data_IF_611571076666
#
_entry.id   IF_611571076666
#
_cell.length_a   1.000
_cell.length_b   1.000
_cell.length_c   1.000
_cell.angle_alpha   90.00
_cell.angle_beta   90.00
_cell.angle_gamma   90.00
#
_symmetry.space_group_name_H-M   'P 1'
#
loop_
_entity.id
_entity.type
_entity.pdbx_description
1 polymer ?
#
# COMPACT_ATOMS: atom_id res chain seq x y z
N UNK A 1 -2.76 -39.10 -1.99
CA UNK A 1 -1.65 -38.06 -1.77
C UNK A 1 -1.16 -37.37 -2.73
N UNK A 2 -1.11 -36.31 -3.31
CA UNK A 2 -0.73 -35.50 -3.76
C UNK A 2 0.84 -35.71 -4.63
N UNK A 3 1.22 -35.79 -5.09
CA UNK A 3 2.73 -35.79 -5.54
C UNK A 3 3.09 -34.59 -5.49
N UNK A 4 4.82 -34.22 -5.35
CA UNK A 4 5.46 -32.90 -5.09
C UNK A 4 5.17 -31.79 -6.01
N UNK A 5 4.57 -31.06 -5.87
CA UNK A 5 4.88 -29.75 -6.27
C UNK A 5 5.68 -29.21 -6.97
N UNK A 6 5.80 -28.80 -8.17
CA UNK A 6 7.23 -29.07 -8.62
C UNK A 6 6.84 -26.98 -9.19
N UNK A 7 7.76 -25.63 -8.68
CA UNK A 7 7.35 -25.17 -9.17
C UNK A 7 9.03 -23.92 -9.17
N UNK A 8 9.39 -22.71 -10.10
CA UNK A 8 10.33 -22.10 -10.41
C UNK A 8 11.10 -21.32 -9.24
N UNK A 9 9.81 -20.83 -8.68
CA UNK A 9 9.71 -19.96 -7.53
C UNK A 9 8.52 -20.48 -5.98
N UNK A 10 9.04 -20.89 -5.16
CA UNK A 10 8.98 -20.82 -3.98
C UNK A 10 8.70 -19.59 -2.89
N UNK A 11 7.70 -18.92 -2.73
CA UNK A 11 7.75 -17.64 -2.07
C UNK A 11 6.84 -18.09 -0.64
N UNK A 12 7.66 -17.65 0.46
CA UNK A 12 7.14 -18.00 1.77
C UNK A 12 6.23 -16.50 2.28
N UNK A 13 5.27 -16.46 2.75
CA UNK A 13 4.53 -15.08 3.25
C UNK A 13 3.50 -14.43 2.35
N UNK A 14 2.26 -14.11 2.68
CA UNK A 14 0.85 -13.52 1.54
C UNK A 14 1.32 -11.73 1.85
N UNK A 15 2.22 -11.23 2.48
CA UNK A 15 2.65 -9.81 3.16
C UNK A 15 2.47 -9.31 2.02
N UNK A 16 2.62 -7.90 1.94
CA UNK A 16 3.19 -7.10 0.51
C UNK A 16 4.54 -7.43 -0.63
N UNK A 17 5.54 -7.90 0.93
CA UNK A 17 6.88 -8.21 0.09
C UNK A 17 6.99 -9.57 -0.90
N UNK A 18 5.96 -10.55 0.12
CA UNK A 18 5.80 -12.17 -0.69
C UNK A 18 4.90 -11.55 -1.78
N UNK A 19 3.62 -10.86 -1.81
CA UNK A 19 3.28 -11.02 -2.88
C UNK A 19 4.12 -10.13 -3.82
N UNK A 20 4.47 -9.04 -3.85
CA UNK A 20 5.30 -8.49 -4.50
C UNK A 20 6.36 -9.25 -5.26
N UNK A 21 7.02 -9.93 -4.66
CA UNK A 21 7.79 -11.54 -5.43
C UNK A 21 7.26 -12.05 -6.59
N UNK A 22 6.46 -12.61 -5.89
CA UNK A 22 4.97 -13.50 -6.49
C UNK A 22 4.73 -13.13 -8.13
N UNK A 23 3.84 -12.01 -7.79
CA UNK A 23 3.49 -11.16 -9.03
C UNK A 23 4.78 -11.00 -9.89
N UNK A 24 5.83 -10.16 -9.23
CA UNK A 24 7.21 -10.20 -10.07
C UNK A 24 7.54 -11.24 -11.07
N UNK A 25 7.81 -12.15 -10.49
CA UNK A 25 8.21 -13.42 -10.84
C UNK A 25 7.58 -13.67 -12.03
N UNK A 26 6.23 -14.08 -11.76
CA UNK A 26 4.99 -15.24 -12.81
C UNK A 26 5.24 -14.00 -13.88
N UNK A 27 4.84 -12.59 -13.37
CA UNK A 27 4.77 -11.66 -15.10
C UNK A 27 6.12 -11.78 -16.14
N UNK A 28 7.53 -12.65 -15.21
CA UNK A 28 8.27 -12.65 -16.04
C UNK A 28 8.60 -14.33 -16.49
N UNK A 29 7.30 -14.87 -16.08
CA UNK A 29 7.07 -16.37 -16.71
C UNK A 29 7.46 -17.54 -15.65
N UNK A 30 7.80 -17.08 -14.85
CA UNK A 30 8.10 -18.35 -13.76
C UNK A 30 6.93 -18.54 -12.94
N UNK A 31 7.07 -20.38 -12.99
CA UNK A 31 5.61 -21.04 -12.04
C UNK A 31 5.81 -20.38 -10.73
N UNK A 32 4.86 -20.11 -10.19
CA UNK A 32 5.22 -19.17 -8.75
C UNK A 32 4.11 -20.04 -7.97
N UNK A 33 4.44 -19.93 -6.48
CA UNK A 33 3.53 -20.71 -5.33
C UNK A 33 3.74 -19.78 -4.21
N UNK A 34 2.84 -19.64 -3.48
CA UNK A 34 2.80 -18.37 -2.61
C UNK A 34 2.51 -19.54 -1.31
N UNK A 35 3.53 -19.87 0.12
CA UNK A 35 2.68 -20.98 0.87
C UNK A 35 2.43 -19.63 2.27
N UNK A 36 1.48 -19.46 2.65
CA UNK A 36 0.91 -18.32 3.99
C UNK A 36 0.64 -19.71 5.26
N UNK A 37 1.50 -18.93 6.16
CA UNK A 37 1.28 -20.24 7.54
C UNK A 37 0.07 -19.91 7.95
N UNK A 38 -0.66 -18.46 7.92
CA UNK A 38 -2.01 -17.99 8.52
C UNK A 38 -2.58 -18.71 7.99
N UNK A 39 -4.22 -18.35 7.79
CA UNK A 39 -5.28 -18.90 7.35
C UNK A 39 -5.98 -18.23 6.83
N UNK A 40 -5.64 -16.77 6.59
CA UNK A 40 -5.93 -16.13 5.69
C UNK A 40 -4.18 -14.66 5.42
N UNK A 41 -4.75 -14.37 4.03
CA UNK A 41 -3.67 -14.32 3.62
C UNK A 41 -3.71 -12.27 4.04
N UNK A 42 -2.03 -11.76 3.62
CA UNK A 42 -2.34 -10.43 3.88
C UNK A 42 -1.06 -9.79 4.90
N UNK A 43 -0.74 -10.63 5.76
CA UNK A 43 0.47 -10.74 6.52
C UNK A 43 -0.45 -9.33 6.79
N UNK A 44 0.64 -8.79 8.20
CA UNK A 44 1.01 -7.35 8.69
C UNK A 44 0.69 -5.97 7.89
N UNK A 45 0.90 -6.08 6.55
CA UNK A 45 0.47 -5.48 5.61
C UNK A 45 -0.89 -5.00 5.28
N UNK A 46 -2.16 -6.23 5.61
CA UNK A 46 -3.34 -5.54 5.18
C UNK A 46 -3.96 -5.13 6.90
N UNK A 47 -3.22 -5.04 7.69
CA UNK A 47 -3.60 -3.86 8.64
C UNK A 47 -2.75 -2.49 8.53
N UNK A 48 -2.00 -2.12 7.45
CA UNK A 48 -1.71 -0.85 7.77
C UNK A 48 -2.27 0.15 6.74
N UNK A 49 -1.99 1.18 6.84
CA UNK A 49 -2.53 2.39 6.34
C UNK A 49 -2.13 2.21 4.51
N UNK A 50 -1.13 1.43 4.05
CA UNK A 50 -1.30 1.15 2.62
C UNK A 50 -0.06 2.74 2.19
N UNK A 51 0.69 2.88 3.13
CA UNK A 51 1.82 3.93 2.54
C UNK A 51 3.08 3.30 2.23
N UNK A 52 3.82 3.85 1.21
CA UNK A 52 5.12 3.73 1.14
C UNK A 52 5.29 4.99 0.68
N UNK A 53 6.83 5.00 1.71
CA UNK A 53 7.89 6.18 1.21
C UNK A 53 8.97 5.67 0.26
N UNK A 54 8.44 6.53 -0.60
CA UNK A 54 9.36 6.15 -1.92
C UNK A 54 9.59 7.31 -2.58
N UNK A 55 10.79 8.06 -2.79
CA UNK A 55 11.04 9.70 -3.02
C UNK A 55 11.35 9.20 -4.75
N UNK A 56 11.06 10.42 -5.06
CA UNK A 56 11.20 10.68 -6.60
C UNK A 56 10.22 9.58 -7.01
N UNK A 57 9.57 9.38 -7.00
CA UNK A 57 8.28 8.75 -7.50
C UNK A 57 7.85 8.57 -8.75
N UNK A 58 7.06 8.11 -9.22
CA UNK A 58 6.67 8.34 -11.07
C UNK A 58 5.16 9.37 -10.81
N UNK A 59 4.73 8.98 -10.04
CA UNK A 59 2.97 10.04 -9.62
C UNK A 59 3.79 11.41 -9.15
N UNK A 60 4.25 12.09 -7.52
CA UNK A 60 5.18 12.94 -7.78
C UNK A 60 5.51 13.61 -8.79
N UNK A 61 6.69 13.33 -9.76
CA UNK A 61 6.74 13.96 -10.95
C UNK A 61 5.80 13.97 -12.08
N UNK A 62 5.03 13.35 -11.80
CA UNK A 62 3.71 13.76 -12.84
C UNK A 62 3.11 14.80 -12.72
N UNK A 63 3.14 15.44 -11.03
CA UNK A 63 2.38 16.37 -10.56
C UNK A 63 3.59 17.48 -10.37
N UNK A 64 4.71 17.89 -11.20
CA UNK A 64 5.55 18.33 -11.31
C UNK A 64 6.29 18.44 -9.88
N UNK A 65 6.01 17.82 -8.88
CA UNK A 65 7.01 17.89 -7.36
C UNK A 65 8.60 17.03 -7.97
N UNK A 66 9.49 17.87 -8.55
CA UNK A 66 10.86 17.80 -8.06
C UNK A 66 11.85 18.20 -6.87
N UNK A 67 12.62 16.84 -6.36
CA UNK A 67 13.52 17.38 -5.41
C UNK A 67 14.99 16.68 -5.92
N UNK A 68 16.25 17.67 -5.43
CA UNK A 68 17.08 17.08 -5.56
C UNK A 68 17.98 15.85 -5.01
N UNK A 69 18.70 15.35 -5.98
CA UNK A 69 18.83 13.79 -5.86
C UNK A 69 18.82 13.18 -4.70
N UNK A 70 19.85 14.22 -3.89
CA UNK A 70 20.96 13.87 -2.73
C UNK A 70 20.00 13.98 -1.32
N UNK A 71 18.46 15.21 -1.85
CA UNK A 71 18.30 15.09 -0.31
C UNK A 71 17.12 14.20 0.15
N UNK A 72 17.12 12.85 -0.67
CA UNK A 72 16.38 11.82 0.30
C UNK A 72 17.40 10.83 1.15
N UNK A 73 18.43 11.18 0.46
CA UNK A 73 19.49 10.13 1.40
C UNK A 73 19.90 10.82 2.60
N UNK A 74 20.10 12.47 2.35
CA UNK A 74 20.38 13.60 3.54
C UNK A 74 19.15 13.19 4.76
N UNK A 75 18.23 12.98 4.06
CA UNK A 75 17.33 12.88 5.15
C UNK A 75 16.98 11.70 5.98
N UNK A 76 17.59 10.59 5.42
CA UNK A 76 17.60 9.06 5.52
C UNK A 76 19.23 9.27 6.56
N UNK A 77 19.89 9.59 6.41
CA UNK A 77 20.77 9.92 7.03
C UNK A 77 20.98 10.56 8.50
N UNK A 78 20.23 11.89 9.08
CA UNK A 78 19.95 12.19 9.68
C UNK A 78 19.68 11.39 10.66
N UNK A 79 17.52 10.85 9.91
CA UNK A 79 17.34 10.11 10.74
C UNK A 79 17.70 8.81 11.54
N UNK A 80 19.33 7.79 10.71
CA UNK A 80 19.55 7.02 11.61
C UNK A 80 20.94 6.93 11.49
N UNK A 81 20.73 8.10 12.07
CA UNK A 81 22.56 8.65 13.49
C UNK A 81 23.36 8.34 12.28
N UNK A 82 23.54 8.52 10.94
CA UNK A 82 24.86 8.32 9.98
C UNK A 82 25.01 7.02 9.46
N UNK A 83 24.29 5.87 9.72
CA UNK A 83 24.74 4.63 9.09
C UNK A 83 23.92 4.20 7.56
N UNK A 84 23.68 5.88 6.84
CA UNK A 84 23.38 5.79 5.74
C UNK A 84 24.40 5.28 4.50
N UNK A 85 25.87 4.69 4.98
CA UNK A 85 26.54 4.32 3.56
C UNK A 85 26.07 2.86 3.60
N UNK A 86 24.86 2.26 3.76
CA UNK A 86 24.01 0.86 3.92
C UNK A 86 24.17 0.82 2.57
N UNK A 87 23.97 -0.24 1.53
CA UNK A 87 23.97 -0.44 -0.03
C UNK A 87 22.50 -0.66 0.11
N UNK A 88 21.93 -1.25 1.33
CA UNK A 88 20.29 -1.50 1.33
C UNK A 88 19.53 -0.35 0.98
N UNK A 89 20.04 1.04 1.43
CA UNK A 89 19.02 1.94 1.51
C UNK A 89 19.54 2.70 -0.10
N UNK A 90 20.39 2.71 -0.49
CA UNK A 90 21.03 3.23 -1.78
C UNK A 90 19.93 2.15 -2.63
N UNK A 91 20.09 0.85 -2.59
CA UNK A 91 19.18 0.04 -3.56
C UNK A 91 17.62 0.66 -3.63
N UNK A 92 17.26 0.67 -2.47
CA UNK A 92 16.45 1.59 -2.02
C UNK A 92 15.22 2.88 -2.69
N UNK A 93 16.34 3.44 -2.78
CA UNK A 93 16.31 4.88 -3.30
C UNK A 93 16.62 4.71 -4.91
N UNK A 94 17.13 4.17 -5.09
CA UNK A 94 17.17 3.58 -6.90
C UNK A 94 15.96 2.35 -7.56
N UNK A 95 15.83 1.91 -6.62
CA UNK A 95 15.19 1.17 -7.73
C UNK A 95 13.27 1.38 -6.65
N UNK A 96 13.19 1.57 -5.56
CA UNK A 96 12.09 2.60 -5.31
C UNK A 96 10.83 2.77 -6.58
N UNK A 97 11.24 4.15 -6.96
CA UNK A 97 10.62 4.58 -8.07
C UNK A 97 10.47 3.64 -9.21
N UNK A 98 11.05 2.96 -9.84
CA UNK A 98 10.57 2.08 -10.90
C UNK A 98 10.04 0.45 -10.04
N UNK A 99 9.94 0.23 -8.97
CA UNK A 99 8.46 -0.72 -8.74
C UNK A 99 7.40 0.13 -8.30
N UNK A 100 7.38 1.00 -8.10
CA UNK A 100 6.06 2.20 -8.51
C UNK A 100 5.55 2.22 -9.71
N UNK A 101 6.45 2.31 -10.34
CA UNK A 101 5.88 2.46 -11.73
C UNK A 101 5.59 1.17 -12.36
N UNK A 102 6.77 -0.10 -12.11
CA UNK A 102 5.98 -1.37 -12.24
C UNK A 102 5.26 -2.14 -12.13
N UNK A 103 4.61 -1.48 -10.76
CA UNK A 103 3.78 -2.25 -10.19
C UNK A 103 2.05 -1.07 -10.54
N UNK A 104 2.33 0.03 -11.03
CA UNK A 104 1.73 1.09 -11.05
C UNK A 104 1.19 0.96 -12.98
N UNK A 105 1.86 0.42 -13.63
CA UNK A 105 1.37 0.62 -14.87
C UNK A 105 1.37 -1.03 -15.14
N UNK A 106 2.01 -2.04 -14.83
CA UNK A 106 1.91 -3.68 -15.49
C UNK A 106 1.22 -4.70 -14.00
N UNK A 107 0.18 -3.92 -13.63
CA UNK A 107 -0.22 -4.96 -12.35
C UNK A 107 -1.94 -3.92 -12.23
N UNK A 108 -2.67 -4.63 -11.48
CA UNK A 108 -4.06 -4.51 -11.06
C UNK A 108 -3.77 -3.28 -9.57
N UNK A 109 -2.50 -3.37 -9.13
CA UNK A 109 -2.05 -2.07 -7.91
C UNK A 109 -1.68 -1.34 -8.78
N UNK A 110 -3.00 0.19 -8.23
CA UNK A 110 -2.86 1.64 -8.46
C UNK A 110 -2.42 1.92 -7.34
N UNK A 111 -1.59 2.87 -7.50
CA UNK A 111 -1.29 4.03 -6.32
C UNK A 111 -1.71 5.48 -6.66
N UNK A 112 -1.54 6.20 -5.33
CA UNK A 112 -2.26 7.59 -5.85
C UNK A 112 -0.76 8.29 -4.99
N UNK A 113 -1.00 9.51 -5.64
CA UNK A 113 0.07 10.43 -4.98
C UNK A 113 -0.10 10.56 -3.29
N UNK A 114 0.99 11.10 -2.63
CA UNK A 114 0.88 11.91 -1.37
C UNK A 114 1.64 12.94 -1.25
N UNK A 115 1.31 13.88 -2.38
CA UNK A 115 1.74 15.38 -2.79
C UNK A 115 1.78 15.90 -1.81
N UNK A 116 0.78 16.03 -0.86
CA UNK A 116 0.58 16.78 0.41
C UNK A 116 0.75 15.92 1.79
N UNK A 117 1.59 14.87 1.83
CA UNK A 117 2.31 14.10 2.76
C UNK A 117 3.30 14.45 3.22
N UNK A 118 3.76 15.12 4.08
CA UNK A 118 5.39 15.40 4.62
C UNK A 118 6.04 14.35 5.33
N UNK A 119 7.40 14.37 5.48
CA UNK A 119 8.33 13.46 6.05
C UNK A 119 7.44 13.93 7.62
N UNK A 120 8.28 12.56 8.44
CA UNK A 120 7.84 12.66 9.56
C UNK A 120 8.16 14.07 10.77
N UNK A 121 9.35 14.07 9.72
CA UNK A 121 10.28 14.80 10.83
C UNK A 121 11.00 16.03 10.25
N UNK A 122 11.23 17.25 10.82
CA UNK A 122 11.54 18.18 9.69
C UNK A 122 13.48 18.08 10.05
N UNK A 123 13.55 16.86 9.14
CA UNK A 123 15.27 16.78 9.75
C UNK A 123 15.41 17.69 8.51
N UNK A 124 17.50 17.66 8.21
CA UNK A 124 17.82 18.07 7.10
C UNK A 124 17.39 17.10 5.86
N UNK A 125 16.74 17.49 4.61
CA UNK A 125 16.38 16.51 2.96
C UNK A 125 14.98 16.31 3.35
N UNK A 126 14.05 16.88 4.94
CA UNK A 126 13.40 16.47 4.48
C UNK A 126 12.43 17.09 3.59
N UNK A 127 10.80 16.33 3.19
CA UNK A 127 10.14 16.90 2.13
C UNK A 127 8.85 17.49 2.64
N UNK A 128 8.12 18.36 2.12
CA UNK A 128 6.97 19.24 2.37
C UNK A 128 6.10 18.35 1.89
N UNK A 129 6.15 16.83 0.78
CA UNK A 129 5.07 16.23 0.18
C UNK A 129 6.23 15.39 -0.71
N UNK A 130 5.22 14.32 -1.67
CA UNK A 130 5.36 13.97 -2.55
C UNK A 130 6.45 12.52 -2.72
N UNK A 131 6.73 12.24 -1.58
CA UNK A 131 7.46 11.46 -1.10
C UNK A 131 6.91 9.81 -1.07
N UNK A 132 5.65 10.03 -0.79
CA UNK A 132 4.86 9.08 -0.48
C UNK A 132 3.69 8.81 -1.15
N UNK A 133 3.76 7.12 -1.39
CA UNK A 133 2.25 6.80 -2.76
C UNK A 133 1.19 5.69 -1.55
N UNK A 134 0.01 5.95 -1.71
CA UNK A 134 -0.76 5.46 -1.01
C UNK A 134 -1.41 4.08 -1.94
N UNK A 135 -1.65 2.45 -1.67
CA UNK A 135 -2.61 1.83 -2.93
C UNK A 135 -3.60 2.48 -3.08
N UNK A 136 -4.16 2.99 -4.38
CA UNK A 136 -5.75 2.84 -4.71
C UNK A 136 -6.34 1.83 -3.83
N UNK A 137 -7.78 2.41 -3.76
CA UNK A 137 -8.58 1.34 -3.44
C UNK A 137 -9.06 0.57 -4.60
N UNK A 138 -9.27 -0.99 -4.15
CA UNK A 138 -9.49 -2.16 -5.17
C UNK A 138 -10.85 -3.08 -4.79
N UNK A 139 -11.27 -2.51 -6.13
CA UNK A 139 -12.77 -3.33 -5.93
C UNK A 139 -12.73 -4.68 -5.65
N UNK A 140 -12.78 -5.38 -4.43
CA UNK A 140 -12.97 -6.55 -3.67
C UNK A 140 -13.59 -7.85 -4.28
N UNK A 141 -15.01 -7.27 -4.88
CA UNK A 141 -15.73 -8.53 -5.80
C UNK A 141 -14.82 -8.87 -6.82
N UNK A 142 -13.88 -7.85 -7.53
CA UNK A 142 -13.06 -9.07 -8.49
C UNK A 142 -12.31 -9.96 -8.32
N UNK A 143 -11.83 -10.16 -6.65
CA UNK A 143 -10.99 -11.37 -6.55
C UNK A 143 -12.17 -12.55 -5.67
N UNK A 144 -13.47 -12.63 -6.02
CA UNK A 144 -14.26 -13.61 -6.06
C UNK A 144 -14.09 -14.47 -4.50
N UNK A 145 -13.73 -15.35 -4.82
CA UNK A 145 -14.04 -16.54 -3.42
C UNK A 145 -12.85 -16.21 -2.69
N UNK A 146 -11.42 -15.83 -3.30
CA UNK A 146 -10.03 -14.94 -2.36
C UNK A 146 -10.78 -14.12 -1.35
N UNK A 147 -11.76 -13.18 -1.66
CA UNK A 147 -11.83 -12.12 -0.87
C UNK A 147 -12.08 -12.71 0.69
N UNK A 148 -12.46 -13.64 0.69
CA UNK A 148 -12.57 -14.52 1.98
C UNK A 148 -11.72 -14.77 2.66
N UNK A 149 -10.39 -15.34 1.90
CA UNK A 149 -9.16 -15.63 2.47
C UNK A 149 -8.14 -14.32 3.09
N UNK A 150 -9.15 -13.01 2.55
CA UNK A 150 -7.92 -11.67 3.15
C UNK A 150 -7.96 -11.94 4.40
N UNK A 151 -7.06 -11.43 4.95
CA UNK A 151 -7.09 -10.77 6.27
C UNK A 151 -7.71 -9.93 6.48
N UNK A 152 -8.72 -9.64 7.48
CA UNK A 152 -9.65 -8.75 7.71
C UNK A 152 -8.59 -7.38 8.48
N UNK A 153 -9.54 -6.22 7.91
CA UNK A 153 -9.25 -5.01 9.14
C UNK A 153 -9.13 -5.03 10.45
N UNK A 154 -7.62 -4.36 10.46
CA UNK A 154 -7.61 -4.01 12.36
C UNK A 154 -9.14 -3.02 12.71
N UNK A 155 -10.09 -3.80 13.90
CA UNK A 155 -11.02 -3.63 14.06
C UNK A 155 -10.87 -1.91 14.99
N UNK A 156 -9.95 -1.53 15.58
CA UNK A 156 -9.56 0.02 16.08
C UNK A 156 -9.48 0.96 14.13
N UNK A 157 -9.54 0.46 13.19
CA UNK A 157 -9.32 1.22 12.32
C UNK A 157 -9.98 0.86 11.22
N UNK A 158 -11.59 0.24 11.45
CA UNK A 158 -12.64 -0.38 10.90
C UNK A 158 -13.79 0.14 11.36
N UNK A 159 -14.97 0.18 10.71
CA UNK A 159 -16.10 0.64 11.36
C UNK A 159 -17.29 0.34 10.52
N UNK A 160 -17.74 -1.17 11.30
CA UNK A 160 -18.94 -2.01 10.97
C UNK A 160 -18.10 -3.41 10.13
N UNK A 161 -16.78 -3.51 10.05
CA UNK A 161 -16.08 -4.01 9.08
C UNK A 161 -15.45 -3.45 7.91
N UNK A 162 -15.89 -2.07 7.80
CA UNK A 162 -15.15 -1.19 6.72
C UNK A 162 -14.21 -0.82 7.15
N UNK A 163 -12.57 -1.05 6.52
CA UNK A 163 -11.57 -0.63 6.53
C UNK A 163 -11.68 1.37 6.36
N UNK A 164 -11.13 2.21 7.22
CA UNK A 164 -11.36 3.61 7.23
C UNK A 164 -9.97 4.30 7.38
N UNK A 165 -9.01 3.57 7.64
CA UNK A 165 -7.56 4.31 7.60
C UNK A 165 -6.83 4.97 6.34
N UNK A 166 -7.45 4.83 5.53
CA UNK A 166 -7.00 5.12 4.02
C UNK A 166 -7.44 6.03 3.47
N UNK A 167 -6.56 7.11 3.14
CA UNK A 167 -6.89 8.18 1.90
C UNK A 167 -7.84 9.53 2.18
N UNK A 168 -8.86 9.66 1.22
CA UNK A 168 -10.35 10.29 1.58
C UNK A 168 -10.99 10.16 2.88
N UNK A 169 -11.33 8.86 2.89
CA UNK A 169 -11.95 7.88 4.10
C UNK A 169 -11.51 8.12 5.47
N UNK A 170 -10.41 8.21 6.05
CA UNK A 170 -9.89 9.24 6.66
C UNK A 170 -9.73 10.69 7.14
N UNK A 171 -9.54 11.14 6.12
CA UNK A 171 -9.92 12.98 6.32
C UNK A 171 -11.33 12.96 6.66
N UNK A 172 -12.46 12.41 5.42
CA UNK A 172 -13.85 12.55 5.58
C UNK A 172 -14.61 12.28 7.22
N UNK A 173 -14.16 10.96 7.67
CA UNK A 173 -14.51 10.05 8.63
C UNK A 173 -14.40 11.09 10.20
N UNK A 174 -13.12 11.53 10.30
CA UNK A 174 -12.61 12.51 11.00
C UNK A 174 -13.20 13.49 11.54
N UNK A 175 -13.67 14.00 10.07
CA UNK A 175 -14.37 15.49 9.83
C UNK A 175 -15.62 15.68 9.82
N UNK A 176 -16.23 14.17 9.72
CA UNK A 176 -17.59 14.06 9.73
C UNK A 176 -19.23 15.29 10.55
N UNK A 177 -18.19 14.88 11.69
CA UNK A 177 -19.08 16.07 12.67
C UNK A 177 -18.81 17.45 12.42
N UNK A 178 -17.42 17.34 11.83
CA UNK A 178 -17.41 19.23 11.52
C UNK A 178 -17.17 19.61 10.27
N UNK A 179 -17.67 18.74 9.36
CA UNK A 179 -18.08 19.36 7.94
C UNK A 179 -19.17 18.51 7.32
N UNK A 180 -20.17 19.55 7.13
CA UNK A 180 -21.34 18.62 6.13
C UNK A 180 -21.26 18.38 5.29
N UNK A 181 -20.17 18.31 3.95
CA UNK A 181 -19.45 17.83 3.62
C UNK A 181 -18.71 16.25 3.55
N UNK A 182 -18.24 15.95 5.05
CA UNK A 182 -17.41 15.27 5.32
C UNK A 182 -18.37 14.18 5.82
N UNK A 183 -19.53 15.06 6.96
CA UNK A 183 -20.64 13.77 6.95
C UNK A 183 -21.38 13.30 5.92
N UNK A 184 -21.54 13.65 4.82
CA UNK A 184 -22.58 13.63 3.06
C UNK A 184 -21.49 12.42 3.13
N UNK A 185 -20.09 12.81 2.60
CA UNK A 185 -19.09 11.56 2.05
C UNK A 185 -19.22 10.09 3.00
N UNK A 186 -19.37 10.52 4.82
CA UNK A 186 -19.17 9.25 5.34
C UNK A 186 -20.63 8.22 5.44
N UNK A 187 -21.27 9.16 5.36
CA UNK A 187 -23.05 8.93 5.12
C UNK A 187 -23.43 7.76 4.26
N UNK A 188 -23.11 7.88 2.98
CA UNK A 188 -22.75 7.67 1.49
C UNK A 188 -22.28 6.55 1.27
N UNK A 189 -21.01 6.76 1.92
CA UNK A 189 -20.09 5.38 2.27
C UNK A 189 -20.43 3.71 3.11
N UNK A 190 -21.30 4.32 4.13
CA UNK A 190 -21.95 3.66 5.35
C UNK A 190 -22.94 2.68 4.45
N UNK A 191 -23.95 3.77 3.50
CA UNK A 191 -25.03 3.36 2.96
C UNK A 191 -24.75 2.43 2.02
N UNK A 192 -23.24 2.67 1.52
CA UNK A 192 -23.08 1.66 0.15
C UNK A 192 -22.65 0.28 0.95
N UNK A 193 -21.89 0.37 1.85
CA UNK A 193 -20.91 -0.56 2.38
C UNK A 193 -22.18 -1.44 3.60
N UNK A 194 -23.55 -1.03 4.01
CA UNK A 194 -24.39 -2.02 4.31
C UNK A 194 -25.38 -2.57 3.33
N UNK A 195 -25.32 -1.94 2.18
CA UNK A 195 -26.08 -2.06 0.84
C UNK A 195 -25.46 -3.47 0.74
N UNK A 196 -23.92 -3.72 0.21
CA UNK A 196 -23.16 -4.19 -0.27
C UNK A 196 -23.08 -5.41 0.72
N UNK A 197 -23.21 -5.47 1.90
CA UNK A 197 -23.12 -6.55 3.08
C UNK A 197 -24.73 -7.25 2.82
N UNK A 198 -25.53 -6.43 2.96
CA UNK A 198 -27.11 -7.09 2.26
C UNK A 198 -27.40 -7.92 0.69
N UNK A 199 -26.28 -7.52 0.13
CA UNK A 199 -26.41 -7.90 -1.34
C UNK A 199 -25.52 -9.37 -1.24
N UNK A 200 -24.32 -9.40 -0.36
CA UNK A 200 -23.57 -10.52 -0.06
C UNK A 200 -23.83 -11.45 0.76
N UNK A 201 -25.21 -11.33 1.32
CA UNK A 201 -25.77 -12.21 2.38
C UNK A 201 -24.89 -12.74 3.61
N UNK A 202 -24.46 -11.14 3.86
CA UNK A 202 -23.58 -11.19 5.23
C UNK A 202 -24.09 -9.79 6.31
#
# INVERSE_FOLDING_TARGET
MSGPVKVDVLVVGSGAAGLSAAVTAAMHGASVMVAEKASVLGGTSAWSGGWLWIPRNPLARAEGIDEAADAPLTYLQHEMGGEAADIRLQTFLRYGPEMVEFFHQRTAVQFLSGSAMPDFHPSPGAANGGRSVTAQPYDGRLLGDWLHRLRPPLETISLGGMGIAGGADMAHFFNATRSPRSALYAARRLLRHGWQRLRAGR
#
